data_IF_352163955665
#
_entry.id   IF_352163955665
#
_cell.length_a   1.000
_cell.length_b   1.000
_cell.length_c   1.000
_cell.angle_alpha   90.00
_cell.angle_beta   90.00
_cell.angle_gamma   90.00
#
_symmetry.space_group_name_H-M   'P 1'
#
loop_
_entity.id
_entity.type
_entity.pdbx_description
1 polymer ?
#
# COMPACT_ATOMS: atom_id res chain seq x y z
N UNK A 1 -13.36 19.76 13.01
CA UNK A 1 -12.87 19.04 14.03
C UNK A 1 -12.35 17.74 14.36
N UNK A 2 -13.89 17.00 14.85
CA UNK A 2 -13.62 15.51 15.12
C UNK A 2 -14.20 14.93 13.64
N UNK A 3 -15.02 15.53 12.80
CA UNK A 3 -15.09 14.88 11.21
C UNK A 3 -13.83 15.24 10.86
N UNK A 4 -12.94 15.98 10.68
CA UNK A 4 -11.60 16.40 9.63
C UNK A 4 -11.21 14.64 10.00
N UNK A 5 -11.01 14.34 11.68
CA UNK A 5 -10.37 13.34 11.81
C UNK A 5 -10.52 12.18 11.74
N UNK A 6 -11.46 11.81 11.28
CA UNK A 6 -12.38 10.42 10.65
C UNK A 6 -12.11 10.93 9.77
N UNK A 7 -12.08 11.50 8.68
CA UNK A 7 -11.91 11.29 7.27
C UNK A 7 -10.82 11.43 7.57
N UNK A 8 -9.92 11.78 7.55
CA UNK A 8 -7.88 11.34 7.41
C UNK A 8 -8.32 10.02 7.92
N UNK A 9 -8.42 10.06 8.67
CA UNK A 9 -8.26 7.88 9.79
C UNK A 9 -8.94 7.12 8.54
N UNK A 10 -9.62 7.31 8.11
CA UNK A 10 -10.65 6.41 7.16
C UNK A 10 -9.74 6.53 6.32
N UNK A 11 -9.55 7.92 5.36
CA UNK A 11 -8.64 7.72 3.76
C UNK A 11 -7.62 7.28 4.14
N UNK A 12 -6.40 7.13 5.16
CA UNK A 12 -5.55 6.23 5.62
C UNK A 12 -5.53 4.96 5.95
N UNK A 13 -6.59 4.88 6.04
CA UNK A 13 -7.00 2.80 6.15
C UNK A 13 -7.40 2.38 4.38
N UNK A 14 -8.29 3.63 4.03
CA UNK A 14 -8.25 3.35 2.19
C UNK A 14 -6.70 2.84 1.85
N UNK A 15 -6.63 3.73 1.68
CA UNK A 15 -4.52 3.73 1.09
C UNK A 15 -4.15 2.25 1.40
N UNK A 16 -4.27 2.30 2.76
CA UNK A 16 -3.31 1.11 3.27
C UNK A 16 -3.80 -0.44 3.16
N UNK A 17 -5.33 -0.50 2.59
CA UNK A 17 -6.39 -1.49 2.07
C UNK A 17 -5.94 -1.43 0.41
N UNK A 18 -5.36 -0.39 -0.48
CA UNK A 18 -4.89 -0.47 -1.83
C UNK A 18 -3.91 -1.16 -1.52
N UNK A 19 -3.09 -0.85 -0.89
CA UNK A 19 -1.52 -1.25 -0.53
C UNK A 19 -1.65 -2.74 -0.38
N UNK A 20 -2.52 -3.43 0.48
CA UNK A 20 -3.09 -5.00 0.18
C UNK A 20 -3.71 -5.36 -1.00
N UNK A 21 -4.12 -4.74 -1.67
CA UNK A 21 -4.75 -5.28 -2.88
C UNK A 21 -3.66 -5.35 -3.88
N UNK A 22 -2.55 -4.38 -3.90
CA UNK A 22 -1.74 -4.30 -5.18
C UNK A 22 -1.01 -6.03 -4.57
N UNK A 23 -0.48 -5.78 -3.03
CA UNK A 23 0.48 -7.50 -2.72
C UNK A 23 -0.38 -8.80 -3.17
N UNK A 24 -1.89 -8.86 -2.88
CA UNK A 24 -2.48 -9.86 -3.42
C UNK A 24 -2.49 -10.19 -4.77
N UNK A 25 -2.45 -9.12 -5.48
CA UNK A 25 -2.34 -9.20 -6.99
C UNK A 25 -0.60 -9.58 -7.28
N UNK A 26 0.64 -9.04 -6.60
CA UNK A 26 2.03 -9.45 -6.70
C UNK A 26 2.16 -10.88 -6.71
N UNK A 27 1.37 -11.46 -5.51
CA UNK A 27 1.17 -13.09 -4.81
C UNK A 27 0.98 -13.42 -6.27
N UNK A 28 -0.15 -13.25 -6.59
CA UNK A 28 -0.53 -14.12 -8.05
C UNK A 28 0.18 -14.37 -8.96
N UNK A 29 0.69 -13.33 -9.27
CA UNK A 29 1.53 -12.80 -10.20
C UNK A 29 2.73 -13.58 -10.49
N UNK A 30 3.57 -13.81 -9.28
CA UNK A 30 4.78 -14.68 -8.80
C UNK A 30 3.92 -15.98 -8.96
N UNK A 31 3.11 -16.52 -8.40
CA UNK A 31 2.52 -17.92 -8.70
C UNK A 31 2.80 -18.20 -10.18
N UNK A 32 2.02 -17.64 -10.90
CA UNK A 32 1.93 -17.63 -12.40
C UNK A 32 3.15 -17.78 -13.36
N UNK A 33 3.51 -17.13 -13.02
CA UNK A 33 5.14 -16.70 -13.89
C UNK A 33 5.97 -17.63 -13.30
N UNK A 34 6.24 -17.89 -12.29
CA UNK A 34 6.96 -19.04 -11.48
C UNK A 34 8.42 -18.20 -11.70
N UNK A 35 9.50 -19.15 -12.48
CA UNK A 35 11.08 -18.84 -12.15
C UNK A 35 10.77 -17.16 -13.25
N UNK A 36 9.89 -16.87 -13.87
CA UNK A 36 9.99 -15.56 -14.66
C UNK A 36 9.32 -13.87 -13.90
N UNK A 37 9.25 -14.37 -12.61
CA UNK A 37 8.62 -13.53 -12.08
C UNK A 37 9.04 -12.00 -11.57
N UNK A 38 10.69 -12.28 -11.27
CA UNK A 38 11.13 -10.85 -11.42
C UNK A 38 11.23 -10.00 -12.77
N UNK A 39 11.25 -10.64 -13.62
CA UNK A 39 11.10 -9.11 -15.30
C UNK A 39 9.37 -9.28 -14.94
N UNK A 40 8.51 -10.10 -15.41
CA UNK A 40 7.02 -10.14 -15.43
C UNK A 40 6.49 -9.81 -14.08
N UNK A 41 6.86 -9.50 -13.34
CA UNK A 41 6.21 -9.16 -12.05
C UNK A 41 6.61 -7.72 -11.79
N UNK A 42 7.99 -7.41 -12.06
CA UNK A 42 8.63 -6.44 -11.37
C UNK A 42 7.96 -5.02 -11.23
N UNK A 43 7.04 -4.66 -12.16
CA UNK A 43 6.24 -3.27 -12.35
C UNK A 43 5.57 -3.02 -10.61
N UNK A 44 4.62 -4.37 -10.63
CA UNK A 44 3.83 -4.45 -9.42
C UNK A 44 4.52 -4.83 -8.16
N UNK A 45 5.75 -5.07 -7.87
CA UNK A 45 6.67 -4.80 -6.85
C UNK A 45 7.22 -3.51 -6.95
N UNK A 46 7.79 -3.21 -7.79
CA UNK A 46 8.21 -1.53 -7.68
C UNK A 46 6.88 -0.35 -7.02
N UNK A 47 5.53 -1.07 -7.99
CA UNK A 47 4.93 -0.20 -7.26
C UNK A 47 3.79 -0.70 -5.70
N UNK A 48 4.22 -1.90 -4.99
CA UNK A 48 3.80 -1.85 -3.90
C UNK A 48 4.62 -1.50 -3.30
N UNK A 49 6.04 -1.51 -2.83
CA UNK A 49 7.45 -0.75 -2.60
C UNK A 49 6.76 0.96 -2.37
N UNK A 50 6.55 1.36 -3.40
CA UNK A 50 6.04 3.22 -3.70
C UNK A 50 5.14 2.95 -2.47
N UNK A 51 3.98 1.97 -2.59
CA UNK A 51 2.68 2.14 -1.72
C UNK A 51 3.10 2.07 -0.33
N UNK A 52 4.00 1.09 0.17
CA UNK A 52 4.14 0.94 1.18
C UNK A 52 5.24 2.00 2.14
N UNK A 53 5.97 2.68 1.47
CA UNK A 53 6.82 4.12 1.78
C UNK A 53 5.40 5.14 1.40
N UNK A 54 4.62 5.08 1.41
CA UNK A 54 3.69 6.46 1.22
C UNK A 54 2.14 6.43 1.82
N UNK A 55 2.13 5.02 1.64
CA UNK A 55 0.24 4.49 2.24
C UNK A 55 0.86 4.26 3.72
N UNK A 56 1.46 4.58 4.54
CA UNK A 56 1.58 3.91 6.26
C UNK A 56 0.54 4.85 6.64
N UNK A 57 -0.39 4.10 7.61
CA UNK A 57 -1.40 5.12 8.71
C UNK A 57 -0.73 5.90 9.42
N UNK A 58 -1.02 7.26 8.93
CA UNK A 58 -0.56 8.35 9.85
C UNK A 58 -1.20 8.63 11.00
N UNK A 59 -1.22 8.81 12.48
CA UNK A 59 -1.84 9.82 12.96
C UNK A 59 -2.56 11.07 12.61
N UNK A 60 -3.21 10.96 13.24
CA UNK A 60 -3.61 12.55 12.46
C UNK A 60 -2.99 13.46 13.53
N UNK A 61 -2.44 13.44 14.73
CA UNK A 61 -1.87 14.73 15.63
C UNK A 61 -0.37 14.05 15.04
N UNK A 62 0.21 15.14 14.49
CA UNK A 62 2.01 15.48 14.23
C UNK A 62 2.09 15.59 15.11
N UNK A 63 3.08 14.93 15.85
CA UNK A 63 4.13 15.04 16.57
C UNK A 63 5.60 15.16 16.62
N UNK A 64 5.61 16.39 16.27
CA UNK A 64 7.36 17.04 16.01
C UNK A 64 8.43 16.36 17.20
N UNK A 65 9.04 15.45 17.23
CA UNK A 65 9.97 15.71 18.83
C UNK A 65 11.54 16.11 18.19
#
# INVERSE_FOLDING_TARGET
>A
KLQEREEFIRESWVKAMEARLVRDELVKCHRLEGVNHLENCRWLSDKYISMLKENKVKGYKKIDV
#
